data_IF_584955667837
#
_entry.id   IF_584955667837
#
_cell.length_a   1.000
_cell.length_b   1.000
_cell.length_c   1.000
_cell.angle_alpha   90.00
_cell.angle_beta   90.00
_cell.angle_gamma   90.00
#
_symmetry.space_group_name_H-M   'P 1'
#
loop_
_entity.id
_entity.type
_entity.pdbx_description
1 polymer ?
#
# COMPACT_ATOMS: atom_id res chain seq x y z
N UNK A 1 -31.49 -19.86 -20.90
CA UNK A 1 -31.66 -18.96 -19.31
C UNK A 1 -30.30 -18.94 -18.86
N UNK A 2 -29.85 -17.60 -18.83
CA UNK A 2 -28.65 -17.49 -18.18
C UNK A 2 -28.53 -17.55 -16.42
N UNK A 3 -28.07 -19.05 -15.82
CA UNK A 3 -28.53 -18.80 -14.66
C UNK A 3 -27.56 -17.51 -13.84
N UNK A 4 -27.98 -16.80 -12.80
CA UNK A 4 -27.45 -15.48 -12.28
C UNK A 4 -26.38 -15.93 -11.58
N UNK A 5 -24.95 -14.66 -12.03
CA UNK A 5 -23.76 -15.24 -11.24
C UNK A 5 -24.04 -15.48 -9.44
N UNK A 6 -22.72 -16.08 -8.83
CA UNK A 6 -22.54 -15.73 -7.27
C UNK A 6 -22.65 -14.51 -6.50
N UNK A 7 -22.53 -13.51 -7.07
CA UNK A 7 -22.00 -12.31 -7.19
C UNK A 7 -23.45 -11.45 -7.61
N UNK A 8 -24.54 -11.69 -8.19
CA UNK A 8 -25.49 -11.34 -8.61
C UNK A 8 -26.97 -11.79 -8.05
N UNK A 9 -26.77 -13.21 -7.69
CA UNK A 9 -27.28 -13.83 -6.16
C UNK A 9 -27.34 -12.92 -4.75
N UNK A 10 -25.91 -12.75 -4.58
CA UNK A 10 -25.57 -12.39 -2.87
C UNK A 10 -26.10 -10.78 -3.05
N UNK A 11 -25.75 -10.11 -4.43
CA UNK A 11 -26.38 -8.75 -4.15
C UNK A 11 -27.90 -8.29 -3.80
N UNK A 12 -28.68 -9.54 -4.91
CA UNK A 12 -30.06 -9.75 -4.78
C UNK A 12 -30.44 -9.89 -3.19
N UNK A 13 -29.64 -10.84 -2.77
CA UNK A 13 -29.93 -10.92 -1.26
C UNK A 13 -29.60 -10.10 -0.30
N UNK A 14 -28.66 -9.40 -0.73
CA UNK A 14 -28.40 -8.23 -0.15
C UNK A 14 -29.40 -7.15 -0.19
N UNK A 15 -30.00 -6.64 -1.37
CA UNK A 15 -31.24 -6.31 -1.11
C UNK A 15 -32.80 -6.24 0.10
N UNK A 16 -33.36 -7.76 -0.18
CA UNK A 16 -34.12 -8.55 -0.04
C UNK A 16 -33.70 -8.50 1.49
N UNK A 17 -32.70 -8.92 2.11
CA UNK A 17 -32.40 -8.81 3.89
C UNK A 17 -32.46 -7.04 3.92
N UNK A 18 -31.95 -5.95 3.27
CA UNK A 18 -32.57 -4.89 3.93
C UNK A 18 -33.85 -4.51 3.38
N UNK A 19 -34.54 -4.37 2.94
CA UNK A 19 -36.04 -4.61 2.62
C UNK A 19 -36.82 -5.17 3.89
N UNK A 20 -36.42 -6.26 4.13
CA UNK A 20 -36.91 -7.10 4.98
C UNK A 20 -36.89 -6.42 6.92
N UNK A 21 -35.97 -5.86 6.85
CA UNK A 21 -35.27 -5.25 7.91
C UNK A 21 -35.76 -3.48 8.05
N UNK A 22 -36.03 -2.78 6.93
CA UNK A 22 -36.73 -1.66 6.64
C UNK A 22 -37.97 -2.12 7.25
N UNK A 23 -38.76 -3.32 6.68
CA UNK A 23 -40.01 -2.89 7.03
C UNK A 23 -40.12 -3.64 8.61
N UNK A 24 -39.12 -4.30 8.86
CA UNK A 24 -39.39 -4.41 10.52
C UNK A 24 -39.58 -3.57 11.34
N UNK A 25 -38.49 -2.45 11.20
CA UNK A 25 -38.40 -1.41 11.83
C UNK A 25 -39.02 0.28 12.02
N UNK A 26 -40.06 -0.14 10.62
CA UNK A 26 -40.73 0.55 10.13
C UNK A 26 -42.25 0.57 10.37
N UNK A 27 -42.99 1.65 9.81
CA UNK A 27 -44.44 1.72 10.08
C UNK A 27 -45.30 0.62 10.28
N UNK A 28 -45.03 -0.41 9.51
CA UNK A 28 -45.76 -1.45 8.88
C UNK A 28 -45.70 -2.40 10.30
N UNK A 29 -44.61 -2.28 11.23
CA UNK A 29 -44.55 -3.31 12.81
C UNK A 29 -43.76 -4.09 12.37
N UNK A 30 -43.04 -4.97 13.47
CA UNK A 30 -42.10 -6.04 13.57
C UNK A 30 -42.69 -6.71 13.06
N UNK A 31 -41.80 -7.12 11.43
CA UNK A 31 -41.84 -8.87 11.25
C UNK A 31 -41.42 -9.86 12.56
N UNK A 32 -42.17 -11.06 12.12
CA UNK A 32 -41.91 -12.06 13.38
C UNK A 32 -40.42 -12.80 13.28
N UNK A 33 -39.48 -12.07 12.46
CA UNK A 33 -38.36 -12.83 12.89
C UNK A 33 -36.99 -11.64 12.10
N UNK A 34 -37.67 -10.55 12.26
CA UNK A 34 -36.71 -9.33 11.73
C UNK A 34 -35.20 -9.02 12.93
N UNK A 35 -35.79 -9.59 13.81
CA UNK A 35 -34.78 -9.14 15.39
C UNK A 35 -33.92 -10.03 14.82
N UNK A 36 -33.83 -11.04 14.07
CA UNK A 36 -32.60 -11.85 13.39
C UNK A 36 -31.46 -11.74 12.93
N UNK A 37 -32.02 -10.31 12.24
CA UNK A 37 -31.09 -10.06 11.32
C UNK A 37 -29.85 -8.79 12.26
N UNK A 38 -28.70 -8.99 12.36
CA UNK A 38 -27.93 -7.91 13.17
C UNK A 38 -27.53 -6.79 12.15
N UNK A 39 -27.59 -5.63 12.84
CA UNK A 39 -26.87 -4.29 12.38
C UNK A 39 -25.32 -4.97 10.99
N UNK A 40 -24.73 -5.71 11.91
CA UNK A 40 -23.49 -6.06 10.89
C UNK A 40 -23.51 -6.85 9.89
N UNK A 41 -24.90 -7.49 9.32
CA UNK A 41 -25.78 -8.12 8.00
C UNK A 41 -25.93 -7.23 7.53
N UNK A 42 -26.78 -5.77 7.85
CA UNK A 42 -26.90 -4.73 7.34
C UNK A 42 -26.06 -3.36 6.92
N UNK A 43 -24.97 -3.57 7.44
CA UNK A 43 -23.59 -2.96 6.98
C UNK A 43 -23.14 -3.82 5.93
N UNK A 44 -23.45 -5.36 5.59
CA UNK A 44 -22.44 -6.17 4.76
C UNK A 44 -23.85 -5.38 3.40
N UNK A 45 -24.76 -5.61 3.94
CA UNK A 45 -26.21 -5.70 2.65
C UNK A 45 -25.81 -4.05 2.07
N UNK A 46 -25.30 -3.11 2.57
CA UNK A 46 -25.64 -2.18 2.49
C UNK A 46 -24.67 -1.37 1.43
N UNK A 47 -23.20 -2.48 1.79
CA UNK A 47 -21.67 -1.84 0.80
C UNK A 47 -22.00 -2.83 -0.01
N UNK A 48 -22.84 -4.34 -0.28
CA UNK A 48 -22.94 -4.76 -1.82
C UNK A 48 -24.26 -4.64 -2.32
N UNK A 49 -25.27 -3.95 -2.18
CA UNK A 49 -26.37 -3.52 -2.74
C UNK A 49 -26.65 -1.97 -1.81
N UNK A 50 -26.43 -0.71 -2.45
CA UNK A 50 -26.70 0.40 -1.94
C UNK A 50 -27.94 0.63 -2.30
N UNK A 51 -28.44 0.19 -3.72
CA UNK A 51 -29.81 0.45 -4.68
C UNK A 51 -30.04 -0.72 -4.15
N UNK A 52 -31.06 -0.48 -2.96
CA UNK A 52 -32.40 -1.78 -2.49
C UNK A 52 -33.83 -1.58 -2.55
N UNK A 53 -33.65 -0.53 -2.54
CA UNK A 53 -35.45 -0.03 -3.10
C UNK A 53 -35.75 -0.74 -4.60
N UNK A 54 -37.23 -1.16 -4.78
CA UNK A 54 -37.82 -1.76 -5.84
C UNK A 54 -37.67 -0.83 -6.50
N UNK A 55 -37.80 0.36 -6.34
CA UNK A 55 -37.78 1.91 -7.58
C UNK A 55 -36.33 1.56 -8.50
N UNK A 56 -35.50 1.08 -7.70
CA UNK A 56 -34.24 1.33 -8.59
C UNK A 56 -33.86 0.09 -8.99
N UNK A 57 -34.66 -0.78 -8.60
CA UNK A 57 -33.94 -2.45 -9.40
C UNK A 57 -35.01 -3.18 -10.76
N UNK A 58 -34.38 -4.30 -11.12
CA UNK A 58 -34.92 -5.00 -11.92
C UNK A 58 -36.78 -5.08 -12.02
N UNK A 59 -37.34 -4.68 -12.79
CA UNK A 59 -38.87 -4.93 -13.08
C UNK A 59 -39.30 -6.87 -12.72
N UNK A 60 -40.12 -6.70 -11.58
CA UNK A 60 -40.03 -8.13 -11.50
C UNK A 60 -39.48 -8.95 -10.22
N UNK A 61 -38.55 -7.78 -9.29
CA UNK A 61 -37.73 -8.12 -8.34
C UNK A 61 -38.62 -8.16 -7.17
N UNK A 62 -38.40 -9.23 -6.65
CA UNK A 62 -39.30 -9.69 -5.60
C UNK A 62 -38.88 -8.92 -4.33
N UNK A 63 -39.50 -8.52 -3.07
CA UNK A 63 -39.31 -7.57 -2.12
C UNK A 63 -38.50 -8.40 -1.17
N UNK A 64 -38.81 -9.73 -0.59
CA UNK A 64 -38.29 -10.35 -0.25
C UNK A 64 -39.23 -11.86 0.13
N UNK A 65 -38.44 -13.18 0.50
CA UNK A 65 -38.95 -14.55 0.25
C UNK A 65 -40.11 -14.32 1.23
N UNK A 66 -41.59 -14.49 1.00
CA UNK A 66 -42.68 -14.88 1.92
C UNK A 66 -42.19 -16.33 3.24
N UNK A 67 -40.93 -17.21 2.55
CA UNK A 67 -41.17 -17.67 3.98
C UNK A 67 -40.03 -17.72 4.87
N UNK A 68 -39.60 -15.94 4.73
CA UNK A 68 -38.42 -15.58 6.09
C UNK A 68 -39.60 -15.41 7.03
N UNK A 69 -41.33 -14.83 6.42
CA UNK A 69 -42.40 -14.34 7.73
C UNK A 69 -43.15 -16.00 8.74
N UNK A 70 -42.95 -16.89 7.33
CA UNK A 70 -43.66 -18.36 8.32
C UNK A 70 -42.97 -18.94 8.82
N UNK A 71 -41.45 -19.19 8.36
CA UNK A 71 -40.36 -20.40 8.49
C UNK A 71 -38.93 -19.57 9.20
N UNK A 72 -38.53 -19.52 10.62
CA UNK A 72 -37.85 -18.91 11.40
C UNK A 72 -35.82 -19.68 10.83
N UNK A 73 -36.27 -20.68 10.50
CA UNK A 73 -35.11 -21.16 9.99
C UNK A 73 -34.81 -21.12 8.67
N UNK A 74 -36.06 -20.56 7.85
CA UNK A 74 -35.10 -19.98 6.70
C UNK A 74 -34.78 -18.61 6.25
N UNK A 75 -34.46 -17.86 7.13
CA UNK A 75 -34.22 -16.49 7.13
C UNK A 75 -32.73 -17.00 8.01
N UNK A 76 -32.71 -17.84 9.16
CA UNK A 76 -31.66 -18.30 9.85
C UNK A 76 -30.59 -18.41 8.76
N UNK A 77 -30.99 -19.45 7.58
CA UNK A 77 -30.29 -20.12 7.00
C UNK A 77 -29.82 -19.06 5.88
N UNK A 78 -30.67 -18.21 5.45
CA UNK A 78 -30.37 -17.42 4.05
C UNK A 78 -29.02 -16.13 4.97
N UNK A 79 -29.40 -15.87 6.18
CA UNK A 79 -28.37 -15.19 6.66
C UNK A 79 -26.94 -15.60 6.85
N UNK A 80 -27.08 -17.08 7.33
CA UNK A 80 -25.88 -17.52 7.60
C UNK A 80 -24.66 -17.69 5.91
N UNK A 81 -25.79 -18.34 5.29
CA UNK A 81 -25.02 -18.06 3.23
C UNK A 81 -25.03 -16.89 3.10
N UNK A 82 -25.26 -15.61 3.51
CA UNK A 82 -25.54 -14.17 2.85
C UNK A 82 -24.32 -13.73 3.48
N UNK A 83 -23.86 -14.38 4.71
CA UNK A 83 -22.27 -13.90 5.42
C UNK A 83 -21.34 -14.23 5.19
N UNK A 84 -21.24 -15.78 4.91
CA UNK A 84 -20.27 -16.23 4.26
C UNK A 84 -19.70 -15.43 2.81
N UNK A 85 -21.03 -15.44 1.84
CA UNK A 85 -20.86 -15.38 0.60
C UNK A 85 -20.15 -13.51 0.55
N UNK A 86 -21.15 -12.75 1.34
CA UNK A 86 -20.60 -11.63 1.05
C UNK A 86 -19.15 -11.00 1.42
N UNK A 87 -17.83 -12.09 2.73
CA UNK A 87 -16.89 -11.85 2.99
C UNK A 87 -16.43 -12.45 2.12
N UNK A 88 -15.97 -13.70 1.06
CA UNK A 88 -15.94 -14.09 -0.05
C UNK A 88 -15.43 -12.82 -0.78
N UNK A 89 -16.75 -12.13 -1.74
CA UNK A 89 -16.91 -11.06 -2.31
C UNK A 89 -15.77 -9.86 -2.13
N UNK A 90 -16.05 -9.29 -0.41
CA UNK A 90 -15.51 -8.89 -0.14
C UNK A 90 -13.83 -8.68 -0.29
N UNK A 91 -13.20 -9.54 0.18
CA UNK A 91 -11.89 -10.41 0.14
C UNK A 91 -11.42 -10.32 -1.33
N UNK A 92 -12.52 -10.63 -2.54
CA UNK A 92 -12.14 -11.02 -3.89
C UNK A 92 -11.77 -9.13 -4.38
N UNK A 93 -12.75 -8.42 -3.74
CA UNK A 93 -12.86 -7.28 -4.18
C UNK A 93 -11.25 -6.92 -3.61
N UNK A 94 -10.92 -6.81 -2.19
CA UNK A 94 -9.53 -6.45 -2.09
C UNK A 94 -8.52 -7.08 -2.16
N UNK A 95 -8.50 -8.09 -2.58
CA UNK A 95 -7.64 -8.86 -3.58
C UNK A 95 -7.10 -8.24 -5.08
N UNK A 96 -8.23 -7.70 -5.95
CA UNK A 96 -8.13 -7.02 -7.13
C UNK A 96 -7.52 -5.57 -7.03
N UNK A 97 -8.19 -5.22 -5.98
CA UNK A 97 -7.38 -3.81 -5.69
C UNK A 97 -6.04 -4.11 -5.11
N UNK A 98 -5.13 -5.03 -4.46
CA UNK A 98 -4.03 -5.48 -4.37
C UNK A 98 -3.16 -5.67 -5.46
N UNK A 99 -3.75 -6.63 -6.50
CA UNK A 99 -3.10 -6.98 -7.63
C UNK A 99 -3.35 -5.48 -8.41
N UNK A 100 -3.88 -4.96 -8.54
CA UNK A 100 -3.83 -3.53 -9.38
C UNK A 100 -2.89 -2.77 -8.86
N UNK A 101 -3.09 -2.58 -7.78
CA UNK A 101 -1.64 -1.56 -6.77
C UNK A 101 -0.34 -2.33 -7.04
N UNK A 102 0.09 -3.69 -7.52
CA UNK A 102 0.95 -3.97 -7.31
C UNK A 102 1.48 -4.16 -9.09
N UNK A 103 1.05 -4.45 -9.96
CA UNK A 103 1.40 -4.28 -11.15
C UNK A 103 1.53 -3.00 -11.72
N UNK A 104 1.13 -1.70 -11.18
CA UNK A 104 1.60 -0.61 -11.83
C UNK A 104 1.10 0.31 -11.30
N UNK A 105 2.22 1.04 -10.72
CA UNK A 105 1.93 2.06 -9.47
C UNK A 105 2.26 3.40 -10.15
N UNK A 106 1.88 3.50 -11.13
CA UNK A 106 1.47 4.85 -12.16
C UNK A 106 -0.16 5.05 -12.19
N UNK A 107 -0.98 4.08 -12.19
CA UNK A 107 -1.92 3.72 -12.72
C UNK A 107 -3.17 3.87 -10.93
N UNK A 108 -3.78 5.11 -10.99
CA UNK A 108 -4.76 4.69 -10.06
C UNK A 108 -5.78 3.63 -10.24
N UNK A 109 -5.98 3.00 -8.85
CA UNK A 109 -6.62 1.66 -9.42
C UNK A 109 -8.46 2.34 -9.68
N UNK A 110 -9.13 1.46 -10.24
CA UNK A 110 -10.21 1.79 -10.72
C UNK A 110 -11.48 1.93 -9.60
N UNK A 111 -11.58 3.30 -9.65
CA UNK A 111 -12.91 3.62 -8.61
C UNK A 111 -13.97 3.37 -9.30
N UNK A 112 -14.81 2.00 -8.47
CA UNK A 112 -16.29 1.37 -9.30
C UNK A 112 -17.19 2.37 -9.29
N UNK A 113 -16.84 3.12 -10.46
CA UNK A 113 -18.01 4.39 -11.15
C UNK A 113 -19.33 3.83 -11.35
N UNK A 114 -19.37 2.60 -11.17
CA UNK A 114 -20.54 1.79 -11.35
C UNK A 114 -21.70 1.81 -10.52
N UNK A 115 -22.43 2.21 -9.98
CA UNK A 115 -23.91 1.81 -9.58
C UNK A 115 -23.71 1.34 -7.87
N UNK A 116 -22.59 1.32 -7.40
CA UNK A 116 -22.50 0.98 -5.57
C UNK A 116 -22.89 2.20 -4.79
N UNK A 117 -23.27 3.42 -4.86
CA UNK A 117 -23.58 3.98 -3.88
C UNK A 117 -22.33 4.68 -3.59
N UNK A 118 -22.27 6.10 -2.75
CA UNK A 118 -21.28 6.66 -1.96
C UNK A 118 -20.36 5.60 -1.07
N UNK A 119 -20.99 4.84 -0.39
CA UNK A 119 -20.06 3.81 0.68
C UNK A 119 -19.09 3.23 -0.11
N UNK A 120 -20.06 2.66 -0.57
CA UNK A 120 -18.84 1.62 -1.40
C UNK A 120 -17.52 2.32 -2.08
N UNK A 121 -17.56 3.55 -2.48
CA UNK A 121 -16.91 4.48 -3.13
C UNK A 121 -15.71 4.98 -1.88
N UNK A 122 -16.90 5.03 -0.54
CA UNK A 122 -15.44 5.80 0.19
C UNK A 122 -14.48 4.44 0.62
N UNK A 123 -15.54 3.25 0.92
CA UNK A 123 -13.91 2.09 1.13
C UNK A 123 -12.93 1.79 -0.22
N UNK A 124 -13.19 2.10 -1.20
CA UNK A 124 -12.19 1.98 -1.78
C UNK A 124 -11.20 3.10 -2.02
N UNK A 125 -11.69 4.10 -1.57
CA UNK A 125 -10.95 5.41 -1.21
C UNK A 125 -9.99 5.22 0.03
N UNK A 126 -10.81 4.60 1.04
CA UNK A 126 -9.92 4.38 2.43
C UNK A 126 -8.88 3.23 2.15
N UNK A 127 -9.12 2.40 1.19
CA UNK A 127 -8.29 1.28 0.63
C UNK A 127 -7.22 1.69 0.35
N UNK A 128 -7.58 2.62 -1.05
CA UNK A 128 -6.08 3.00 -1.63
C UNK A 128 -5.35 3.81 -0.83
N UNK A 129 -6.07 4.95 0.08
CA UNK A 129 -5.08 5.69 1.50
C UNK A 129 -4.56 5.38 1.94
N UNK A 130 -5.01 3.68 2.07
CA UNK A 130 -4.13 2.90 2.84
C UNK A 130 -2.86 2.04 2.37
N UNK A 131 -3.07 2.02 1.44
CA UNK A 131 -1.85 1.72 0.65
C UNK A 131 -0.62 2.58 0.12
N UNK A 132 -1.53 3.66 -0.43
CA UNK A 132 -0.82 5.23 -0.44
C UNK A 132 0.30 5.45 0.59
N UNK A 133 -0.39 5.74 1.81
CA UNK A 133 0.22 5.63 2.89
C UNK A 133 1.54 4.58 3.23
N UNK A 134 1.66 3.22 2.70
CA UNK A 134 2.50 2.45 2.90
C UNK A 134 3.37 2.64 1.85
N UNK A 135 3.29 2.50 0.90
CA UNK A 135 4.15 3.18 -0.16
C UNK A 135 5.26 4.48 0.16
N UNK A 136 4.47 5.36 0.64
CA UNK A 136 5.09 7.06 1.47
C UNK A 136 5.97 6.78 2.29
N UNK A 137 5.56 5.49 3.66
CA UNK A 137 6.45 5.19 4.43
C UNK A 137 7.94 4.66 3.76
N UNK A 138 7.90 3.92 2.59
CA UNK A 138 8.92 2.69 2.40
C UNK A 138 9.92 3.56 1.32
N UNK A 139 8.87 4.57 0.35
CA UNK A 139 9.96 6.07 -0.10
C UNK A 139 10.62 6.42 0.65
N UNK A 140 9.68 6.85 2.08
CA UNK A 140 10.68 7.93 3.07
C UNK A 140 11.61 7.39 3.28
N UNK A 141 11.74 6.17 3.94
CA UNK A 141 12.92 5.33 4.51
C UNK A 141 13.96 4.79 3.44
N UNK A 142 13.70 4.70 2.43
CA UNK A 142 14.20 4.84 1.27
C UNK A 142 15.69 6.52 1.28
N UNK A 143 14.89 7.39 1.48
CA UNK A 143 15.19 8.29 1.24
C UNK A 143 16.18 8.68 2.51
N UNK A 144 15.69 8.18 3.32
CA UNK A 144 16.44 8.71 4.67
C UNK A 144 17.81 7.83 5.27
N UNK A 145 18.01 6.81 4.30
CA UNK A 145 18.82 5.81 4.27
C UNK A 145 19.90 6.28 3.17
N UNK A 146 19.41 6.57 1.86
CA UNK A 146 20.54 7.64 0.73
C UNK A 146 20.63 8.84 1.70
N UNK A 147 20.11 9.57 2.44
CA UNK A 147 20.84 11.04 2.83
C UNK A 147 21.68 10.37 4.15
N UNK A 148 21.42 9.39 4.54
CA UNK A 148 22.58 8.63 6.04
C UNK A 148 24.23 7.92 4.86
N UNK A 149 23.47 7.51 4.05
CA UNK A 149 24.54 7.13 3.31
C UNK A 149 25.43 8.54 2.54
N UNK A 150 25.22 9.45 1.63
CA UNK A 150 25.65 10.77 1.26
C UNK A 150 26.20 11.56 2.60
N UNK A 151 25.61 11.32 3.66
CA UNK A 151 26.52 12.37 4.80
C UNK A 151 27.90 11.25 5.24
N UNK A 152 28.00 10.20 5.36
CA UNK A 152 28.87 8.74 5.28
C UNK A 152 29.95 9.60 4.51
N UNK A 153 29.60 9.45 3.18
CA UNK A 153 30.42 9.82 2.29
C UNK A 153 31.02 11.23 2.54
N UNK A 154 30.17 12.68 2.14
CA UNK A 154 31.23 13.39 3.05
C UNK A 154 31.92 13.49 3.96
N UNK A 155 31.80 13.14 4.95
CA UNK A 155 32.41 12.61 6.07
C UNK A 155 33.60 12.48 5.66
N UNK A 156 33.52 11.74 5.05
CA UNK A 156 35.40 10.72 4.14
C UNK A 156 35.65 11.58 3.60
N UNK A 157 34.92 12.11 2.45
CA UNK A 157 35.31 13.17 1.92
C UNK A 157 36.60 13.95 2.57
N UNK A 158 36.23 14.77 3.62
CA UNK A 158 36.17 15.91 4.77
C UNK A 158 37.53 15.14 5.08
N UNK A 159 37.53 14.20 5.54
CA UNK A 159 38.80 13.42 6.03
C UNK A 159 39.95 13.10 5.25
N UNK A 160 39.41 12.81 4.23
CA UNK A 160 40.84 12.51 2.73
C UNK A 160 41.22 14.01 2.42
N UNK A 161 40.49 15.18 2.53
CA UNK A 161 40.83 16.45 1.96
C UNK A 161 41.60 16.88 3.52
N UNK A 162 41.85 16.85 4.31
CA UNK A 162 41.90 17.32 5.51
C UNK A 162 43.59 16.47 5.53
N UNK A 163 43.34 14.67 5.16
CA UNK A 163 44.37 14.30 5.00
C UNK A 163 45.28 14.99 3.95
N UNK A 164 45.25 15.30 2.32
CA UNK A 164 45.75 15.99 1.63
C UNK A 164 46.55 17.38 1.70
N UNK A 165 45.92 17.98 2.62
CA UNK A 165 46.26 19.36 3.07
C UNK A 165 47.34 19.48 4.20
N UNK A 166 47.92 18.20 4.80
CA UNK A 166 48.88 18.13 5.74
C UNK A 166 49.75 17.34 5.00
N UNK A 167 49.36 16.38 4.08
CA UNK A 167 50.70 16.00 2.86
C UNK A 167 51.24 17.30 2.48
N UNK A 168 50.68 18.01 1.80
CA UNK A 168 50.86 19.39 1.39
C UNK A 168 51.55 20.47 2.22
N UNK A 169 51.43 20.70 3.36
CA UNK A 169 51.97 21.55 4.57
C UNK A 169 53.07 20.46 4.76
N UNK A 170 53.45 19.53 4.70
CA UNK A 170 54.48 18.33 5.09
C UNK A 170 55.58 18.53 3.97
N UNK A 171 55.14 18.28 2.80
CA UNK A 171 55.98 18.79 1.80
C UNK A 171 56.18 20.33 1.48
N UNK A 172 55.12 21.17 2.29
CA UNK A 172 56.07 22.60 1.56
C UNK A 172 57.16 23.00 2.92
N UNK A 173 56.64 22.41 4.16
CA UNK A 173 58.14 22.65 5.05
C UNK A 173 59.56 21.63 4.73
N UNK A 174 59.59 20.69 3.63
CA UNK A 174 60.53 19.97 3.53
C UNK A 174 61.48 20.64 2.65
N UNK A 175 60.67 21.96 1.66
CA UNK A 175 61.73 22.66 0.58
C UNK A 175 62.05 23.87 1.56
N UNK A 176 61.88 24.38 2.29
CA UNK A 176 62.07 25.72 3.10
C UNK A 176 63.32 25.11 3.85
N UNK A 177 63.18 24.12 4.11
CA UNK A 177 64.70 23.59 4.65
C UNK A 177 66.02 23.43 4.40
N UNK A 178 65.79 23.33 2.71
CA UNK A 178 67.01 23.06 1.99
C UNK A 178 67.45 24.37 1.65
N UNK A 179 67.47 25.86 1.98
CA UNK A 179 67.75 26.52 1.30
C UNK A 179 68.60 27.84 2.50
N UNK A 180 68.72 27.22 3.74
CA UNK A 180 70.47 27.71 4.15
C UNK A 180 71.53 26.84 4.47
N UNK A 181 72.16 26.55 3.39
CA UNK A 181 73.73 26.27 4.34
C UNK A 181 74.88 26.36 3.01
N UNK A 182 74.76 27.44 2.38
CA UNK A 182 76.51 28.37 1.86
C UNK A 182 77.54 28.21 2.87
N UNK A 183 78.05 27.35 3.27
CA UNK A 183 79.77 27.46 3.58
C UNK A 183 80.47 26.14 4.03
N UNK A 184 81.16 25.78 3.13
CA UNK A 184 82.87 24.79 3.57
C UNK A 184 82.48 23.81 3.74
N UNK A 185 83.80 22.67 3.11
CA UNK A 185 84.52 22.31 3.62
C UNK A 185 84.73 20.96 3.34
N UNK A 186 85.57 20.84 1.73
CA UNK A 186 86.17 19.13 2.06
C UNK A 186 86.24 18.29 2.27
N UNK A 187 86.09 17.15 1.82
CA UNK A 187 86.83 15.87 2.04
C UNK A 187 86.15 14.90 3.03
N UNK A 188 86.22 13.72 2.76
CA UNK A 188 86.11 12.42 2.58
C UNK A 188 85.50 10.96 1.72
N UNK A 189 85.80 10.19 0.96
CA UNK A 189 85.92 9.05 0.84
C UNK A 189 84.95 8.41 1.36
N UNK A 190 84.16 8.08 0.02
CA UNK A 190 84.72 6.42 -0.44
C UNK A 190 83.34 5.42 -1.26
N UNK A 191 84.18 5.45 -2.53
CA UNK A 191 83.87 4.14 -3.25
C UNK A 191 82.37 3.60 -3.90
N UNK A 192 82.27 4.12 -5.56
CA UNK A 192 82.42 3.50 -6.58
C UNK A 192 81.86 2.01 -6.43
N UNK A 193 80.39 1.71 -7.49
CA UNK A 193 80.46 1.35 -8.47
C UNK A 193 79.85 1.19 -9.47
N UNK A 194 79.13 1.67 -10.55
CA UNK A 194 78.60 1.18 -11.56
C UNK A 194 77.45 0.59 -11.46
N UNK A 195 76.30 1.88 -12.50
CA UNK A 195 75.57 1.41 -12.98
C UNK A 195 75.81 0.91 -14.43
N UNK A 196 75.31 -0.38 -14.63
CA UNK A 196 75.34 -1.41 -15.59
C UNK A 196 74.14 -1.16 -16.50
N UNK A 197 73.88 0.21 -17.05
CA UNK A 197 72.83 -0.35 -18.20
C UNK A 197 73.29 -1.04 -19.71
N UNK A 198 71.84 -1.81 -19.91
CA UNK A 198 71.67 -2.16 -20.90
C UNK A 198 69.79 -2.66 -21.18
N UNK A 199 69.28 -1.90 -22.00
CA UNK A 199 67.69 -2.26 -22.22
C UNK A 199 68.47 -3.59 -23.63
N UNK A 200 67.71 -4.99 -23.58
CA UNK A 200 66.99 -5.18 -24.42
C UNK A 200 66.37 -6.62 -24.25
#
# INVERSE_FOLDING_TARGET
MAWATIEENTCLRARQIRRYYDKHIGSEGPLKYGDKILLSDIDLATTLAPDYSLKLCAKGEEEYPEQWDSKAKSLSYTLSNFRLKAKELAAAMGKEIEDFMTKDATTIPPVFLGGNGDRAHVRSLELIASCLKRELAEVNKGKMAAEEEAKQYLARAKEAEAQLERLLEEQEEEYDEDEESEEDGEDRRRKRRKIDGASN
#
